data_IF_800966792894
#
_entry.id   IF_800966792894
#
_cell.length_a   1.000
_cell.length_b   1.000
_cell.length_c   1.000
_cell.angle_alpha   90.00
_cell.angle_beta   90.00
_cell.angle_gamma   90.00
#
_symmetry.space_group_name_H-M   'P 1'
#
loop_
_entity.id
_entity.type
_entity.pdbx_description
1 polymer ?
#
# COMPACT_ATOMS: atom_id res chain seq x y z
N UNK A 1 -7.50 14.12 12.44
CA UNK A 1 -7.37 12.57 12.84
C UNK A 1 -7.01 13.11 15.00
N UNK A 2 -7.99 12.25 15.68
CA UNK A 2 -7.63 12.97 16.82
C UNK A 2 -6.87 12.28 17.52
N UNK A 3 -5.71 13.00 18.20
CA UNK A 3 -4.68 12.71 19.12
C UNK A 3 -4.53 11.49 20.16
N UNK A 4 -5.31 11.70 20.81
CA UNK A 4 -6.16 10.96 22.00
C UNK A 4 -6.40 9.31 21.39
N UNK A 5 -7.10 9.13 20.87
CA UNK A 5 -7.45 8.42 20.11
C UNK A 5 -6.28 7.30 19.46
N UNK A 6 -5.85 7.92 18.82
CA UNK A 6 -4.51 7.77 17.87
C UNK A 6 -3.35 7.08 19.13
N UNK A 7 -3.31 8.04 20.42
CA UNK A 7 -2.31 7.24 21.69
C UNK A 7 -2.73 6.04 22.05
N UNK A 8 -4.39 6.45 22.27
CA UNK A 8 -4.79 5.00 23.29
C UNK A 8 -4.89 3.82 21.74
N UNK A 9 -4.63 3.56 20.87
CA UNK A 9 -4.97 2.42 19.60
C UNK A 9 -3.43 2.21 19.70
N UNK A 10 -2.09 3.05 19.99
CA UNK A 10 -1.03 2.64 20.06
C UNK A 10 -0.83 1.74 21.02
N UNK A 11 -1.45 2.34 22.44
CA UNK A 11 -1.14 1.77 23.51
C UNK A 11 -1.79 -0.09 23.47
N UNK A 12 -2.90 -0.05 22.70
CA UNK A 12 -3.44 -1.54 22.41
C UNK A 12 -2.61 -2.14 21.59
N UNK A 13 -2.13 -1.77 20.53
CA UNK A 13 -1.27 -2.30 19.79
C UNK A 13 0.31 -2.82 20.22
N UNK A 14 0.92 -1.79 21.19
CA UNK A 14 2.14 -2.08 21.58
C UNK A 14 2.19 -3.69 22.48
N UNK A 15 1.23 -3.94 23.12
CA UNK A 15 1.06 -5.51 23.80
C UNK A 15 0.97 -6.41 22.54
N UNK A 16 1.14 -6.17 20.93
CA UNK A 16 0.96 -6.91 19.75
C UNK A 16 2.46 -6.87 19.30
N UNK A 17 2.20 -7.82 18.49
CA UNK A 17 3.39 -7.96 17.58
C UNK A 17 3.07 -6.89 16.23
N UNK A 18 1.91 -6.45 16.25
CA UNK A 18 1.67 -5.83 15.08
C UNK A 18 2.31 -4.59 14.50
N UNK A 19 2.97 -3.40 15.34
CA UNK A 19 3.57 -2.65 14.94
C UNK A 19 4.59 -2.70 14.46
N UNK A 20 5.60 -3.53 15.01
CA UNK A 20 6.89 -4.04 14.73
C UNK A 20 6.73 -4.86 13.46
N UNK A 21 5.63 -5.82 13.57
CA UNK A 21 5.95 -6.24 11.78
C UNK A 21 5.56 -5.98 10.74
N UNK A 22 4.39 -4.27 10.88
CA UNK A 22 3.70 -3.60 10.20
C UNK A 22 4.85 -2.60 10.01
N UNK A 23 5.93 -2.52 10.80
CA UNK A 23 7.28 -1.51 10.08
C UNK A 23 8.22 -2.62 9.16
N UNK A 24 8.37 -3.88 10.32
CA UNK A 24 9.34 -3.86 9.42
C UNK A 24 9.07 -4.53 7.30
N UNK A 25 8.01 -5.19 7.69
CA UNK A 25 6.78 -5.09 6.41
C UNK A 25 6.77 -3.97 5.35
N UNK A 26 6.43 -2.42 6.01
CA UNK A 26 6.64 -1.62 5.15
C UNK A 26 8.02 -1.28 4.79
N UNK A 27 9.29 -1.20 5.80
CA UNK A 27 10.34 -1.62 5.06
C UNK A 27 10.92 -2.13 4.33
N UNK A 28 10.97 -3.08 4.60
CA UNK A 28 10.63 -4.15 3.44
C UNK A 28 9.93 -4.29 1.67
N UNK A 29 8.88 -3.52 1.78
CA UNK A 29 8.12 -3.38 0.74
C UNK A 29 8.96 -1.94 0.28
N UNK A 30 9.14 -1.10 0.75
CA UNK A 30 9.91 0.06 0.24
C UNK A 30 11.19 -0.01 -0.56
N UNK A 31 11.85 -0.99 0.30
CA UNK A 31 13.28 -1.63 -0.40
C UNK A 31 13.00 -2.23 -1.88
N UNK A 32 11.96 -3.05 -1.72
CA UNK A 32 11.65 -3.92 -2.75
C UNK A 32 11.32 -2.72 -3.85
N UNK A 33 10.98 -1.80 -3.74
CA UNK A 33 10.31 -0.82 -4.90
C UNK A 33 11.72 0.69 -5.13
N UNK A 34 12.19 0.62 -4.89
CA UNK A 34 13.45 1.96 -4.50
C UNK A 34 13.89 1.79 -5.96
N UNK A 35 14.63 0.59 -5.99
CA UNK A 35 15.25 0.21 -7.37
C UNK A 35 14.67 0.59 -8.53
N UNK A 36 13.31 0.53 -8.43
CA UNK A 36 12.34 0.34 -9.35
C UNK A 36 11.83 2.00 -9.86
N UNK A 37 12.14 3.09 -9.09
CA UNK A 37 11.92 4.27 -9.22
C UNK A 37 11.19 4.60 -8.23
N UNK A 38 10.64 3.62 -7.39
CA UNK A 38 9.42 3.89 -6.55
C UNK A 38 8.32 3.45 -7.06
N UNK A 39 7.25 3.94 -6.71
CA UNK A 39 5.65 3.91 -7.59
C UNK A 39 4.67 3.72 -6.79
N UNK A 40 3.39 3.99 -7.09
CA UNK A 40 2.09 4.12 -6.51
C UNK A 40 1.94 1.94 -6.68
N UNK A 41 1.39 1.72 -5.36
CA UNK A 41 1.20 -0.12 -5.31
C UNK A 41 -0.01 0.07 -4.38
N UNK A 42 -1.17 -1.02 -5.89
CA UNK A 42 -2.23 -0.62 -5.59
C UNK A 42 -2.77 -2.19 -4.81
N UNK A 43 -2.78 -2.87 -3.49
CA UNK A 43 -2.92 -4.10 -3.47
C UNK A 43 -4.22 -4.17 -2.64
N UNK A 44 -5.27 -5.04 -3.28
CA UNK A 44 -6.10 -5.76 -2.86
C UNK A 44 -6.08 -6.95 -1.39
N UNK A 45 -7.64 -6.96 -1.09
CA UNK A 45 -7.48 -8.43 0.03
C UNK A 45 -7.84 -9.42 -1.01
N UNK A 46 -7.43 -10.83 -0.60
CA UNK A 46 -7.91 -12.37 -0.97
C UNK A 46 -9.24 -11.97 -1.44
N UNK A 47 -10.30 -11.16 -1.36
CA UNK A 47 -11.76 -11.53 -1.76
C UNK A 47 -11.92 -10.13 -2.39
N UNK A 48 -11.20 -8.85 -2.35
CA UNK A 48 -11.45 -8.25 -3.12
C UNK A 48 -10.34 -6.89 -4.18
N UNK A 49 -10.10 -7.37 -5.87
CA UNK A 49 -9.20 -7.09 -6.46
C UNK A 49 -9.62 -5.63 -6.61
N UNK A 50 -8.83 -4.65 -6.64
CA UNK A 50 -9.10 -3.23 -6.91
C UNK A 50 -8.62 -2.82 -8.35
N UNK A 51 -9.17 -4.18 -9.30
CA UNK A 51 -8.70 -3.62 -10.46
C UNK A 51 -8.94 -2.61 -11.34
N UNK A 52 -10.18 -2.58 -10.77
CA UNK A 52 -11.31 -0.97 -11.55
C UNK A 52 -10.60 0.01 -11.45
N UNK A 53 -10.11 0.25 -9.99
CA UNK A 53 -9.72 1.44 -9.51
C UNK A 53 -7.95 1.69 -9.78
N UNK A 54 -7.27 0.54 -10.53
CA UNK A 54 -6.16 0.34 -11.28
C UNK A 54 -6.21 1.32 -12.59
N UNK A 55 -7.42 0.65 -13.52
CA UNK A 55 -7.81 1.33 -14.48
C UNK A 55 -7.97 2.86 -14.54
N UNK A 56 -8.74 3.31 -14.16
CA UNK A 56 -9.33 4.80 -13.30
C UNK A 56 -7.96 5.35 -13.34
N UNK A 57 -7.13 4.84 -12.32
CA UNK A 57 -5.79 5.86 -11.98
C UNK A 57 -4.95 5.95 -13.60
N UNK A 58 -4.98 4.65 -14.39
CA UNK A 58 -4.21 5.13 -15.58
C UNK A 58 -4.35 5.43 -16.22
N UNK A 59 -5.75 6.07 -16.46
CA UNK A 59 -6.56 7.29 -17.07
C UNK A 59 -6.63 8.09 -16.65
N UNK A 60 -5.94 8.81 -14.91
CA UNK A 60 -5.98 9.70 -14.46
C UNK A 60 -4.48 10.51 -15.03
N UNK A 61 -3.80 9.21 -15.19
CA UNK A 61 -2.51 9.97 -15.19
C UNK A 61 -2.25 9.96 -16.20
N UNK A 62 -2.41 9.11 -17.59
CA UNK A 62 -2.88 9.87 -18.92
C UNK A 62 -3.75 11.16 -19.07
N UNK A 63 -4.74 11.71 -18.43
CA UNK A 63 -5.14 12.68 -18.65
C UNK A 63 -4.45 14.03 -17.64
N UNK A 64 -3.72 14.16 -16.46
CA UNK A 64 -3.25 14.53 -16.04
C UNK A 64 -1.58 15.08 -16.74
N UNK A 65 -1.06 14.08 -17.18
CA UNK A 65 -0.04 13.86 -17.37
C UNK A 65 1.12 13.72 -16.24
N UNK A 66 0.48 13.07 -15.38
CA UNK A 66 0.87 12.24 -13.95
C UNK A 66 1.79 11.18 -13.61
N UNK A 67 2.54 10.63 -14.80
CA UNK A 67 3.12 8.97 -14.63
C UNK A 67 3.16 8.15 -13.20
N UNK A 68 3.37 9.32 -12.13
CA UNK A 68 3.22 8.50 -10.61
C UNK A 68 1.75 7.84 -10.24
N UNK A 69 1.12 8.39 -10.73
CA UNK A 69 -0.31 7.54 -10.62
C UNK A 69 -0.70 6.52 -11.08
N UNK A 70 -0.27 5.83 -12.15
CA UNK A 70 -0.06 4.73 -12.55
C UNK A 70 0.20 3.59 -11.68
N UNK A 71 -0.46 2.67 -11.52
CA UNK A 71 -0.39 2.04 -9.94
C UNK A 71 0.64 0.40 -10.53
N UNK A 72 1.01 0.05 -9.64
CA UNK A 72 1.60 -1.60 -10.19
C UNK A 72 0.04 -2.07 -9.08
N UNK A 73 -0.44 -2.60 -9.76
CA UNK A 73 -1.35 -3.79 -9.42
C UNK A 73 -0.69 -5.09 -8.68
N UNK A 74 -0.73 -5.00 -7.16
CA UNK A 74 -0.23 -6.23 -6.92
C UNK A 74 -1.25 -7.28 -6.27
N UNK A 75 -1.15 -8.39 -6.97
CA UNK A 75 -2.39 -9.68 -6.13
C UNK A 75 -1.43 -10.41 -5.58
N UNK A 76 -2.22 -10.77 -4.44
CA UNK A 76 -1.84 -11.54 -3.63
C UNK A 76 -1.27 -12.69 -3.51
N UNK A 77 -1.80 -12.96 -5.38
CA UNK A 77 -1.29 -14.80 -5.26
C UNK A 77 -0.20 -14.92 -6.09
N UNK A 78 0.52 -15.54 -5.40
CA UNK A 78 1.84 -15.37 -6.28
C UNK A 78 1.27 -16.77 -7.32
N UNK A 79 1.07 -17.09 -8.64
CA UNK A 79 0.94 -18.08 -9.72
C UNK A 79 2.22 -19.17 -8.61
N UNK A 80 1.46 -20.71 -8.74
CA UNK A 80 3.07 -21.41 -8.67
C UNK A 80 3.48 -21.57 -9.68
#
# INVERSE_FOLDING_TARGET
MDAVRVALLRDVLAGTAWLDATRWFAGALRRSVDPRGGGLLLVGSAGYEPWHLAAHLDDEAARSGLPQLSPTLVRHRVRP
#
